data_IF_441704832247
#
_entry.id   IF_441704832247
#
_cell.length_a   1.000
_cell.length_b   1.000
_cell.length_c   1.000
_cell.angle_alpha   90.00
_cell.angle_beta   90.00
_cell.angle_gamma   90.00
#
_symmetry.space_group_name_H-M   'P 1'
#
loop_
_entity.id
_entity.type
_entity.pdbx_description
1 polymer ?
#
# COMPACT_ATOMS: atom_id res chain seq x y z
N UNK A 1 2.39 -50.76 51.03
CA UNK A 1 3.26 -50.52 50.17
C UNK A 1 3.49 -49.29 49.90
N UNK A 2 4.20 -48.44 50.39
CA UNK A 2 5.59 -47.38 50.01
C UNK A 2 4.51 -46.34 48.55
N UNK A 3 4.52 -45.13 48.98
CA UNK A 3 4.75 -43.80 48.58
C UNK A 3 6.04 -43.46 47.72
N UNK A 4 5.69 -43.56 46.02
CA UNK A 4 6.51 -42.64 45.76
C UNK A 4 6.03 -41.68 44.98
N UNK A 5 5.96 -40.18 45.40
CA UNK A 5 6.02 -39.09 44.53
C UNK A 5 6.81 -38.43 43.71
N UNK A 6 7.47 -38.22 42.68
CA UNK A 6 7.89 -37.66 42.06
C UNK A 6 7.46 -36.01 41.07
N UNK A 7 7.77 -35.38 41.70
CA UNK A 7 7.11 -34.05 40.74
C UNK A 7 8.08 -34.20 39.70
N UNK A 8 7.85 -34.16 37.99
CA UNK A 8 8.47 -33.43 36.91
C UNK A 8 7.89 -31.83 37.08
N UNK A 9 8.82 -31.28 36.87
CA UNK A 9 8.86 -29.88 36.60
C UNK A 9 8.30 -29.46 35.35
N UNK A 10 6.89 -28.27 35.62
CA UNK A 10 6.57 -28.08 34.57
C UNK A 10 7.58 -27.23 33.50
N UNK A 11 7.92 -27.10 32.90
CA UNK A 11 9.13 -26.57 31.71
C UNK A 11 8.32 -25.66 31.16
N UNK A 12 7.77 -24.86 30.88
CA UNK A 12 6.85 -23.27 30.13
C UNK A 12 7.95 -23.32 28.97
N UNK A 13 7.98 -23.22 27.64
CA UNK A 13 8.84 -22.15 26.81
C UNK A 13 8.26 -20.97 27.65
N UNK A 14 9.46 -20.42 27.57
CA UNK A 14 9.59 -18.81 27.52
C UNK A 14 9.24 -18.44 26.30
N UNK A 15 8.02 -18.38 25.77
CA UNK A 15 7.63 -17.60 24.71
C UNK A 15 7.79 -15.86 24.95
N UNK A 16 8.99 -15.52 24.63
CA UNK A 16 9.26 -14.23 24.27
C UNK A 16 8.96 -13.89 23.35
N UNK A 17 7.39 -13.47 22.92
CA UNK A 17 7.02 -13.06 22.23
C UNK A 17 7.33 -11.37 22.08
N UNK A 18 8.03 -11.06 21.19
CA UNK A 18 8.45 -9.73 20.56
C UNK A 18 7.08 -9.19 20.63
N UNK A 19 6.60 -8.59 21.41
CA UNK A 19 5.34 -7.81 21.34
C UNK A 19 5.97 -6.83 19.91
N UNK A 20 6.12 -6.98 18.91
CA UNK A 20 5.90 -6.21 17.66
C UNK A 20 4.85 -4.99 18.05
N UNK A 21 5.14 -4.52 18.94
CA UNK A 21 4.30 -3.08 19.31
C UNK A 21 4.29 -2.25 18.42
N UNK A 22 3.35 -2.15 17.33
CA UNK A 22 3.03 -0.75 16.84
C UNK A 22 2.60 0.08 18.22
N UNK A 23 3.88 0.70 18.63
CA UNK A 23 3.57 1.88 19.47
C UNK A 23 2.58 2.91 19.28
N UNK A 24 1.21 3.36 19.30
CA UNK A 24 0.74 4.47 18.77
C UNK A 24 2.33 5.09 18.26
N UNK A 25 2.11 6.36 17.39
CA UNK A 25 3.10 6.93 16.73
C UNK A 25 3.82 7.99 18.09
N UNK A 26 5.16 7.96 18.65
CA UNK A 26 5.52 9.22 19.11
C UNK A 26 5.60 9.83 17.19
N UNK A 27 4.66 11.05 17.38
CA UNK A 27 5.13 11.57 16.11
C UNK A 27 6.67 12.05 15.80
N UNK A 28 7.33 11.57 14.56
CA UNK A 28 8.32 11.53 14.34
C UNK A 28 8.88 12.68 14.13
N UNK A 29 9.90 13.39 14.53
CA UNK A 29 10.35 14.69 14.72
C UNK A 29 10.64 15.46 13.62
N UNK A 30 10.34 16.25 13.64
CA UNK A 30 10.74 17.18 12.12
C UNK A 30 12.04 16.86 11.59
N UNK A 31 13.37 16.47 12.55
CA UNK A 31 14.31 16.21 12.34
C UNK A 31 14.22 14.54 11.13
N UNK A 32 13.60 13.76 11.79
CA UNK A 32 13.64 12.85 11.30
C UNK A 32 13.01 12.62 9.92
N UNK A 33 11.70 13.33 9.22
CA UNK A 33 11.01 13.38 8.40
C UNK A 33 12.17 14.27 7.82
N UNK A 34 12.48 15.41 7.85
CA UNK A 34 13.84 16.07 6.88
C UNK A 34 14.68 14.80 6.75
N UNK A 35 15.34 13.86 7.26
CA UNK A 35 16.22 13.24 6.81
C UNK A 35 15.80 12.04 6.00
N UNK A 36 14.36 11.64 6.05
CA UNK A 36 14.11 10.49 4.68
C UNK A 36 13.79 11.78 4.12
N UNK A 37 13.03 12.85 3.60
CA UNK A 37 13.07 13.86 2.69
C UNK A 37 14.01 14.53 2.07
N UNK A 38 15.28 14.27 2.54
CA UNK A 38 16.42 14.68 2.32
C UNK A 38 17.18 13.01 1.29
N UNK A 39 16.55 11.97 1.42
CA UNK A 39 17.65 11.04 0.72
C UNK A 39 16.17 10.18 -0.14
N UNK A 40 15.21 10.38 -0.34
CA UNK A 40 13.99 10.95 -1.48
C UNK A 40 14.26 11.99 -1.77
N UNK A 41 14.41 12.92 -2.95
CA UNK A 41 14.24 14.21 -3.26
C UNK A 41 12.90 14.57 -3.32
N UNK A 42 12.29 14.62 -1.67
CA UNK A 42 10.89 15.04 -1.50
C UNK A 42 10.80 16.21 -0.76
N UNK A 43 10.22 17.34 -1.06
CA UNK A 43 10.13 18.31 -0.09
C UNK A 43 9.12 17.61 1.37
N UNK A 44 9.62 18.35 2.21
CA UNK A 44 8.67 17.83 3.87
C UNK A 44 7.67 18.22 4.33
N UNK A 45 6.99 18.69 3.05
CA UNK A 45 5.61 19.79 3.64
C UNK A 45 4.47 18.76 3.06
N UNK A 46 4.72 17.53 2.68
CA UNK A 46 3.56 16.73 1.67
C UNK A 46 3.38 14.84 2.60
N UNK A 47 3.45 14.97 3.82
CA UNK A 47 2.54 13.99 4.45
C UNK A 47 0.70 13.92 4.10
N UNK A 48 0.77 14.42 2.76
CA UNK A 48 -0.21 14.49 2.13
C UNK A 48 -0.58 12.83 1.67
N UNK A 49 -1.43 12.35 2.37
CA UNK A 49 -1.58 10.61 1.45
C UNK A 49 -1.93 11.10 0.20
N UNK A 50 -1.29 12.49 -0.93
CA UNK A 50 -1.88 12.66 -1.68
C UNK A 50 -1.39 11.48 -3.36
N UNK A 51 -2.04 12.00 -4.42
CA UNK A 51 -1.75 11.11 -5.66
C UNK A 51 0.12 11.29 -5.84
N UNK A 52 0.11 10.12 -6.06
CA UNK A 52 1.57 9.78 -6.45
C UNK A 52 1.29 8.71 -8.07
N UNK A 53 1.94 9.06 -9.02
CA UNK A 53 1.96 8.80 -10.15
C UNK A 53 3.38 7.42 -10.16
N UNK A 54 2.93 6.03 -10.18
CA UNK A 54 3.99 5.37 -9.71
C UNK A 54 3.66 3.77 -10.89
N UNK A 55 3.34 3.98 -12.02
CA UNK A 55 2.89 3.01 -13.08
C UNK A 55 1.39 2.94 -13.05
N UNK A 56 0.81 2.19 -11.83
CA UNK A 56 -0.32 2.11 -12.24
C UNK A 56 -1.43 2.69 -10.75
N UNK A 57 -2.15 3.11 -10.94
CA UNK A 57 -3.08 3.96 -10.38
C UNK A 57 -4.44 3.00 -9.71
N UNK A 58 -5.37 3.75 -8.76
CA UNK A 58 -6.02 2.44 -8.35
C UNK A 58 -6.99 2.08 -8.90
N UNK A 59 -7.97 2.94 -9.98
CA UNK A 59 -8.78 3.21 -10.98
C UNK A 59 -8.51 1.80 -11.74
N UNK A 60 -7.20 1.12 -12.05
CA UNK A 60 -7.21 0.49 -12.92
C UNK A 60 -7.31 -0.91 -12.40
N UNK A 61 -7.25 -0.87 -11.12
CA UNK A 61 -7.69 -2.30 -10.68
C UNK A 61 -8.81 -2.66 -10.20
N UNK A 62 -10.49 -1.03 -10.63
CA UNK A 62 -11.75 -1.84 -10.42
C UNK A 62 -12.05 -2.93 -11.54
N UNK A 63 -13.02 -3.84 -11.29
CA UNK A 63 -13.73 -5.00 -12.06
C UNK A 63 -12.82 -5.98 -12.68
N UNK A 64 -11.54 -5.76 -12.12
CA UNK A 64 -10.36 -7.09 -12.34
C UNK A 64 -11.17 -8.06 -11.42
N UNK A 65 -10.54 -9.46 -11.44
CA UNK A 65 -10.03 -10.03 -11.06
C UNK A 65 -8.96 -10.56 -10.34
N UNK A 66 -8.74 -11.37 -9.69
CA UNK A 66 -7.00 -11.84 -9.05
C UNK A 66 -6.29 -12.22 -9.84
N UNK A 67 -7.00 -13.09 -10.93
CA UNK A 67 -6.01 -13.64 -12.17
C UNK A 67 -5.49 -12.09 -12.96
N UNK A 68 -6.20 -11.56 -13.20
CA UNK A 68 -6.23 -10.16 -14.24
C UNK A 68 -5.16 -8.99 -13.36
N UNK A 69 -5.04 -9.36 -11.93
CA UNK A 69 -4.30 -8.11 -11.95
C UNK A 69 -2.91 -8.82 -12.06
N UNK A 70 -2.31 -10.00 -11.41
CA UNK A 70 -1.22 -10.38 -12.20
C UNK A 70 -1.00 -10.37 -13.45
N UNK A 71 -2.09 -10.60 -14.51
CA UNK A 71 -1.59 -10.94 -15.87
C UNK A 71 -1.98 -9.71 -16.60
N UNK A 72 -2.74 -8.72 -16.40
CA UNK A 72 -2.68 -7.68 -16.69
C UNK A 72 -1.64 -6.06 -16.36
N UNK A 73 -1.83 -6.05 -15.04
CA UNK A 73 -1.20 -5.31 -14.26
C UNK A 73 0.52 -5.70 -13.76
N UNK A 74 0.66 -6.76 -14.17
CA UNK A 74 1.91 -7.68 -13.32
C UNK A 74 1.99 -7.34 -11.37
N UNK A 75 1.25 -7.34 -11.38
CA UNK A 75 0.89 -7.11 -9.26
C UNK A 75 1.03 -9.02 -8.88
N UNK A 76 1.44 -8.64 -7.96
CA UNK A 76 1.63 -10.14 -6.98
C UNK A 76 0.05 -10.13 -5.77
N UNK A 77 -0.47 -10.65 -5.42
CA UNK A 77 -1.45 -10.75 -4.91
C UNK A 77 -1.30 -11.65 -3.76
N UNK A 78 -1.48 -11.14 -2.76
CA UNK A 78 -1.49 -11.96 -1.15
C UNK A 78 -2.66 -12.10 -1.11
N UNK A 79 -3.56 -12.84 -0.85
CA UNK A 79 -4.78 -13.91 -0.25
C UNK A 79 -4.80 -13.43 0.96
N UNK A 80 -3.60 -13.89 1.79
CA UNK A 80 -3.97 -13.42 3.62
C UNK A 80 -4.50 -11.93 3.52
N UNK A 81 -3.60 -11.29 3.13
CA UNK A 81 -3.39 -9.91 3.18
C UNK A 81 -4.40 -8.95 2.36
N UNK A 82 -4.95 -9.62 1.49
CA UNK A 82 -6.29 -8.81 0.82
C UNK A 82 -5.25 -8.23 0.10
N UNK A 83 -3.66 -8.26 -0.39
CA UNK A 83 -2.99 -6.77 -0.95
C UNK A 83 -2.22 -7.50 -2.21
N UNK A 84 -2.66 -6.38 -3.45
CA UNK A 84 -2.15 -6.29 -4.77
C UNK A 84 -0.11 -5.67 -4.66
N UNK A 85 0.90 -6.43 -4.48
CA UNK A 85 1.76 -5.65 -4.40
C UNK A 85 2.66 -5.46 -5.69
N UNK A 86 3.28 -4.07 -5.90
CA UNK A 86 4.01 -4.03 -7.33
C UNK A 86 5.50 -5.15 -6.32
N UNK A 87 5.98 -6.16 -7.31
CA UNK A 87 7.48 -7.03 -7.15
C UNK A 87 8.02 -6.51 -6.71
N UNK A 88 8.93 -6.13 -6.05
CA UNK A 88 10.17 -5.78 -5.89
C UNK A 88 11.27 -6.06 -6.84
N UNK A 89 11.73 -5.41 -7.77
CA UNK A 89 12.89 -5.96 -8.72
C UNK A 89 13.89 -5.92 -8.34
N UNK A 90 14.49 -7.16 -7.38
CA UNK A 90 15.80 -7.45 -6.81
C UNK A 90 16.07 -8.31 -5.68
N UNK A 91 17.23 -9.01 -5.49
CA UNK A 91 17.50 -10.01 -4.78
C UNK A 91 17.45 -9.87 -3.38
N UNK A 92 17.22 -8.49 -3.05
CA UNK A 92 17.01 -8.10 -1.86
C UNK A 92 15.67 -7.16 -1.31
N UNK A 93 15.30 -7.43 -0.86
CA UNK A 93 14.07 -6.50 -0.42
C UNK A 93 13.82 -5.55 -0.04
N UNK A 94 14.17 -4.33 -1.18
CA UNK A 94 14.49 -3.41 -0.71
C UNK A 94 13.07 -2.34 -1.05
N UNK A 95 12.82 -1.73 0.08
CA UNK A 95 12.02 -0.68 0.37
C UNK A 95 11.79 0.58 -0.53
N UNK A 96 10.51 0.97 -0.64
CA UNK A 96 9.42 0.29 -0.22
C UNK A 96 8.60 -0.40 -0.75
N UNK A 97 7.77 -1.75 -0.37
CA UNK A 97 6.83 -2.18 -1.18
C UNK A 97 5.53 -1.23 -1.43
N UNK A 98 5.60 -0.97 -2.43
CA UNK A 98 4.01 -0.34 -2.75
C UNK A 98 3.28 -1.53 -3.25
N UNK A 99 1.88 -1.11 -2.94
CA UNK A 99 0.81 -1.93 -3.24
C UNK A 99 -0.42 -1.11 -2.96
N UNK A 100 -1.45 -2.30 -3.07
CA UNK A 100 -3.03 -1.81 -2.75
C UNK A 100 -3.79 -2.65 -1.73
N UNK A 101 -4.43 -2.50 -0.78
CA UNK A 101 -5.12 -3.37 -0.11
C UNK A 101 -6.17 -2.99 -1.37
N UNK A 102 -7.04 -4.47 -1.34
CA UNK A 102 -8.39 -4.59 -2.20
C UNK A 102 -9.43 -5.18 -1.65
N UNK A 103 -9.92 -5.30 -1.96
CA UNK A 103 -12.06 -5.85 -1.57
C UNK A 103 -12.70 -6.37 -2.83
N UNK A 104 -12.99 -7.81 -2.87
CA UNK A 104 -13.69 -7.91 -3.96
C UNK A 104 -14.95 -8.18 -3.55
N UNK A 105 -15.77 -8.04 -4.60
CA UNK A 105 -17.52 -8.38 -4.57
C UNK A 105 -17.90 -8.90 -6.18
N UNK A 106 -18.48 -10.11 -6.25
CA UNK A 106 -18.74 -10.56 -7.37
C UNK A 106 -17.39 -11.20 -8.12
N UNK A 107 -16.23 -11.45 -7.21
CA UNK A 107 -14.99 -11.74 -7.88
C UNK A 107 -14.14 -10.98 -8.28
N UNK A 108 -14.55 -9.68 -8.54
CA UNK A 108 -14.11 -8.81 -8.83
C UNK A 108 -13.64 -7.52 -7.99
N UNK A 109 -12.40 -6.46 -8.04
CA UNK A 109 -12.21 -5.74 -7.32
C UNK A 109 -13.01 -5.06 -7.04
N UNK A 110 -13.71 -4.20 -5.85
CA UNK A 110 -14.83 -3.65 -5.82
C UNK A 110 -14.24 -2.11 -4.54
N UNK A 111 -13.08 -2.52 -3.43
CA UNK A 111 -12.95 -0.89 -3.26
C UNK A 111 -10.87 -1.17 -2.99
N UNK A 112 -10.45 0.06 -3.19
CA UNK A 112 -8.69 -0.28 -3.21
C UNK A 112 -8.63 0.92 -2.63
N UNK A 113 -7.42 0.39 -1.68
CA UNK A 113 -6.50 1.53 -1.08
C UNK A 113 -5.36 1.44 -1.23
N UNK A 114 -4.87 2.17 -1.52
CA UNK A 114 -2.83 2.11 -1.85
C UNK A 114 -2.63 2.33 -0.94
N UNK A 115 -1.32 1.45 -0.07
CA UNK A 115 -0.22 0.70 0.61
C UNK A 115 0.44 0.99 0.29
N UNK A 116 1.89 1.96 1.11
CA UNK A 116 2.93 1.88 1.32
C UNK A 116 3.70 1.16 2.43
N UNK A 117 5.04 0.48 2.60
CA UNK A 117 5.42 0.26 3.56
C UNK A 117 6.93 0.84 3.68
N UNK A 118 6.70 1.61 4.41
CA UNK A 118 8.03 2.20 5.06
C UNK A 118 9.25 1.86 5.19
N UNK A 119 10.74 2.35 5.41
CA UNK A 119 12.06 0.93 5.65
C UNK A 119 12.04 0.68 6.95
N UNK A 120 11.04 0.90 7.91
CA UNK A 120 10.83 0.80 9.39
C UNK A 120 9.80 -0.65 9.55
N UNK A 121 8.89 -0.55 8.24
CA UNK A 121 7.53 -1.65 8.28
C UNK A 121 6.45 -1.27 8.73
N UNK A 122 6.29 0.06 9.02
CA UNK A 122 5.22 0.90 8.72
C UNK A 122 4.41 1.06 7.53
N UNK A 123 2.92 0.82 7.66
CA UNK A 123 2.07 0.91 7.20
C UNK A 123 1.58 3.02 6.85
N UNK A 124 2.05 3.33 5.37
CA UNK A 124 1.35 4.47 5.39
C UNK A 124 0.24 3.87 4.15
N UNK A 125 -1.14 4.32 4.80
CA UNK A 125 -2.69 4.22 3.97
C UNK A 125 -2.93 5.17 3.16
N UNK A 126 -3.42 5.17 1.77
CA UNK A 126 -3.58 6.27 0.88
C UNK A 126 -5.69 6.20 1.64
N UNK A 127 -6.57 6.95 0.97
CA UNK A 127 -7.85 7.22 1.00
C UNK A 127 -8.30 5.18 0.09
N UNK A 128 -9.17 5.10 1.10
CA UNK A 128 -9.89 4.26 0.22
C UNK A 128 -10.60 4.62 -0.35
N UNK A 129 -10.86 4.27 -1.69
CA UNK A 129 -11.66 4.89 -3.15
C UNK A 129 -12.31 3.53 -3.04
N UNK A 130 -14.30 3.40 -3.43
CA UNK A 130 -15.06 2.39 -3.42
C UNK A 130 -15.38 2.29 -4.55
N UNK A 131 -15.22 3.34 -6.02
CA UNK A 131 -15.08 3.15 -6.81
C UNK A 131 -14.45 3.47 -7.75
N UNK A 132 -14.81 2.78 -9.31
CA UNK A 132 -13.82 3.62 -10.23
C UNK A 132 -14.02 4.63 -10.47
N UNK A 133 -15.13 5.47 -10.31
CA UNK A 133 -15.75 6.89 -10.80
C UNK A 133 -14.37 7.76 -9.47
N UNK A 134 -14.84 7.52 -7.93
CA UNK A 134 -13.95 7.78 -6.89
C UNK A 134 -12.37 7.93 -7.29
N UNK A 135 -12.12 6.81 -7.53
CA UNK A 135 -10.78 6.62 -8.06
C UNK A 135 -10.29 7.59 -9.10
N UNK A 136 -11.06 7.70 -10.27
CA UNK A 136 -10.49 8.50 -11.45
C UNK A 136 -10.51 9.89 -10.92
N UNK A 137 -11.55 10.51 -10.12
CA UNK A 137 -11.69 11.86 -9.74
C UNK A 137 -10.44 11.71 -8.71
N UNK A 138 -9.61 10.93 -7.93
CA UNK A 138 -8.71 11.13 -7.27
C UNK A 138 -7.29 11.30 -8.19
N UNK A 139 -7.21 10.29 -8.73
CA UNK A 139 -6.60 10.35 -9.77
C UNK A 139 -5.85 11.98 -10.77
N UNK A 140 -7.20 12.22 -11.06
CA UNK A 140 -7.48 13.10 -12.03
C UNK A 140 -7.29 14.61 -11.10
N UNK A 141 -7.36 14.68 -9.90
CA UNK A 141 -7.10 16.06 -9.30
C UNK A 141 -5.86 15.89 -8.87
N UNK A 142 -4.98 14.40 -8.09
CA UNK A 142 -3.42 14.34 -8.51
C UNK A 142 -2.74 14.94 -9.16
N UNK A 143 -2.90 14.36 -10.39
CA UNK A 143 -2.28 14.89 -11.74
C UNK A 143 -2.41 16.45 -11.85
N UNK A 144 -3.62 16.76 -11.91
CA UNK A 144 -4.01 18.69 -12.08
C UNK A 144 -3.22 19.27 -10.86
N UNK A 145 -2.31 18.71 -9.96
CA UNK A 145 -2.18 19.38 -8.58
C UNK A 145 -0.30 19.39 -8.48
N UNK A 146 -0.10 18.53 -9.72
CA UNK A 146 1.69 18.93 -10.67
C UNK A 146 1.96 20.26 -11.13
N UNK A 147 2.77 20.98 -10.35
CA UNK A 147 2.96 22.02 -11.37
C UNK A 147 3.46 21.71 -13.19
N UNK A 148 4.58 20.90 -12.74
CA UNK A 148 4.75 20.54 -14.13
C UNK A 148 4.73 19.21 -14.30
N UNK A 149 3.42 18.58 -15.51
CA UNK A 149 2.98 17.57 -16.14
C UNK A 149 4.35 17.18 -16.66
N UNK A 150 4.93 15.72 -16.74
CA UNK A 150 5.78 14.90 -18.24
C UNK A 150 4.06 14.70 -19.49
N UNK A 151 5.50 14.01 -19.67
CA UNK A 151 4.23 13.85 -21.34
C UNK A 151 3.43 12.10 -20.80
N UNK A 152 4.26 11.62 -19.85
CA UNK A 152 3.20 10.42 -19.66
C UNK A 152 2.35 10.63 -18.49
N UNK A 153 2.46 11.65 -18.11
CA UNK A 153 1.33 12.28 -16.95
C UNK A 153 0.10 12.93 -17.54
N UNK A 154 0.72 13.73 -18.68
CA UNK A 154 -0.30 14.36 -19.23
C UNK A 154 -1.11 13.50 -20.21
N UNK A 155 -0.69 12.06 -20.88
CA UNK A 155 -1.19 11.33 -21.07
C UNK A 155 -2.19 10.30 -20.52
N UNK A 156 -1.78 10.41 -19.40
CA UNK A 156 -2.41 9.74 -18.09
C UNK A 156 -3.68 10.87 -17.87
N UNK A 157 -3.50 11.87 -17.50
CA UNK A 157 -4.66 12.58 -17.42
C UNK A 157 -5.54 12.62 -18.56
N UNK A 158 -5.25 12.71 -19.71
CA UNK A 158 -5.76 12.49 -20.35
C UNK A 158 -6.84 11.53 -21.13
N UNK A 159 -6.18 10.39 -20.51
CA UNK A 159 -6.68 9.20 -20.43
C UNK A 159 -8.49 8.76 -19.47
N UNK A 160 -7.53 8.96 -18.16
CA UNK A 160 -8.44 9.22 -17.12
C UNK A 160 -9.69 10.56 -17.12
N UNK A 161 -9.74 11.45 -17.84
CA UNK A 161 -10.67 12.30 -18.04
C UNK A 161 -11.48 11.70 -18.93
N UNK A 162 -11.02 11.02 -19.77
CA UNK A 162 -11.95 10.44 -21.06
C UNK A 162 -12.68 9.27 -20.57
N UNK A 163 -12.05 8.38 -19.43
CA UNK A 163 -12.61 7.35 -19.00
C UNK A 163 -13.78 7.96 -17.73
N UNK A 164 -13.62 8.83 -17.10
CA UNK A 164 -14.48 9.40 -16.59
C UNK A 164 -15.82 9.93 -16.84
N UNK A 165 -15.96 10.46 -18.48
CA UNK A 165 -16.77 10.33 -19.06
C UNK A 165 -17.44 9.43 -19.57
N UNK A 166 -16.91 8.74 -19.60
CA UNK A 166 -17.32 7.35 -20.33
C UNK A 166 -18.66 6.68 -19.43
N UNK A 167 -17.93 6.79 -18.25
CA UNK A 167 -18.70 6.43 -17.06
C UNK A 167 -20.36 7.17 -16.66
N UNK A 168 -21.22 6.54 -17.26
CA UNK A 168 -22.56 7.43 -17.30
C UNK A 168 -23.17 7.25 -15.98
#
# INVERSE_FOLDING_TARGET
>A
MRKKFVSVLIVAPLVIGVLSSCHAPKEPSPDDLRAVAARAKMPPDHYQTGYISWGVDEFELFGLTRDELESKLGLHFDAEKSEASIKPSGPEGGWPVAGFHVTFQDGKVASVQRVFKDGAGCRILGPELKSQKEALKFSIQGLESHEELDQKDQAKLASARSLLRSLK
#
